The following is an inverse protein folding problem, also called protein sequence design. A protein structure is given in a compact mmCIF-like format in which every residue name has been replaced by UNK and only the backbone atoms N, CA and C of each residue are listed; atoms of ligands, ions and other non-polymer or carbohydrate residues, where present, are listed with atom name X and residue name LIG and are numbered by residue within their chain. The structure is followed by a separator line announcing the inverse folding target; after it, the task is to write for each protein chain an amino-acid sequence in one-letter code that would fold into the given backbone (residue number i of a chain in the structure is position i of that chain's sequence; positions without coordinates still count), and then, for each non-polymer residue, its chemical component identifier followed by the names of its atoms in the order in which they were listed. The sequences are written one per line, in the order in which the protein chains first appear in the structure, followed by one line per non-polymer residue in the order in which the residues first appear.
data_IF_015496591207
#
_entry.id   IF_015496591207
#
_cell.length_a   1.000
_cell.length_b   1.000
_cell.length_c   1.000
_cell.angle_alpha   90.00
_cell.angle_beta   90.00
_cell.angle_gamma   90.00
#
_symmetry.space_group_name_H-M   'P 1'
#
loop_
_entity.id
_entity.type
_entity.pdbx_description
1 polymer ?
#
# COMPACT_ATOMS: atom_id res chain seq x y z
N UNK A 1 -14.22 -55.39 17.36
CA UNK A 1 -14.01 -54.26 16.15
C UNK A 1 -13.27 -54.41 14.97
N UNK A 2 -13.49 -54.83 13.71
CA UNK A 2 -12.46 -55.22 12.38
C UNK A 2 -11.26 -54.37 12.37
N UNK A 3 -10.39 -54.64 12.40
CA UNK A 3 -8.91 -54.13 12.13
C UNK A 3 -8.67 -53.40 11.28
N UNK A 4 -8.15 -52.32 11.00
CA UNK A 4 -7.91 -50.95 9.98
C UNK A 4 -6.72 -51.61 9.08
N UNK A 5 -7.54 -51.49 7.50
CA UNK A 5 -6.21 -51.59 6.69
C UNK A 5 -5.46 -50.59 6.69
N UNK A 6 -4.56 -50.45 6.56
CA UNK A 6 -3.02 -49.67 6.26
C UNK A 6 -2.69 -50.02 4.33
N UNK A 7 -3.22 -48.59 4.16
CA UNK A 7 -2.98 -48.88 2.84
C UNK A 7 -1.52 -48.53 2.27
N UNK A 8 -0.66 -49.20 1.44
CA UNK A 8 0.43 -48.16 1.01
C UNK A 8 0.74 -46.95 0.49
N UNK A 9 2.21 -46.18 0.81
CA UNK A 9 2.31 -45.06 0.24
C UNK A 9 3.07 -45.09 -1.10
N UNK A 10 2.24 -44.67 -2.41
CA UNK A 10 2.60 -44.56 -4.04
C UNK A 10 4.26 -43.90 -3.76
N UNK A 11 5.05 -44.00 -3.91
CA UNK A 11 6.03 -43.51 -4.34
C UNK A 11 5.96 -42.90 -5.66
N UNK A 12 6.42 -41.52 -5.79
CA UNK A 12 6.49 -40.69 -7.03
C UNK A 12 7.90 -40.82 -7.58
N UNK A 13 7.85 -41.35 -9.07
CA UNK A 13 9.02 -41.59 -9.44
C UNK A 13 9.57 -40.26 -10.27
N UNK A 14 11.11 -39.68 -9.40
CA UNK A 14 11.60 -38.37 -10.43
C UNK A 14 12.16 -38.83 -11.56
N UNK A 15 11.21 -38.01 -12.32
CA UNK A 15 11.94 -37.81 -14.03
C UNK A 15 13.24 -37.00 -13.90
N UNK A 16 14.37 -37.49 -13.80
CA UNK A 16 15.10 -36.63 -14.89
C UNK A 16 14.91 -35.98 -15.73
N UNK A 17 14.65 -34.74 -16.42
CA UNK A 17 14.94 -34.24 -17.62
C UNK A 17 16.37 -33.88 -17.57
N UNK A 18 17.18 -34.73 -18.72
CA UNK A 18 18.23 -33.83 -19.45
C UNK A 18 17.85 -32.53 -20.57
N UNK A 19 18.11 -32.10 -19.39
CA UNK A 19 18.69 -30.58 -19.96
C UNK A 19 19.83 -30.20 -20.87
N UNK A 20 19.61 -30.67 -22.21
CA UNK A 20 20.65 -29.98 -23.14
C UNK A 20 20.79 -29.03 -23.23
N UNK A 21 21.74 -28.48 -23.12
CA UNK A 21 22.21 -26.31 -22.75
C UNK A 21 22.29 -26.41 -24.55
N UNK A 22 21.26 -25.61 -25.32
CA UNK A 22 21.26 -24.87 -26.70
C UNK A 22 22.22 -24.00 -26.93
N UNK A 23 23.17 -24.18 -27.61
CA UNK A 23 24.14 -22.98 -27.74
C UNK A 23 23.54 -21.52 -28.44
N UNK A 24 23.77 -20.73 -27.99
CA UNK A 24 23.00 -19.19 -28.23
C UNK A 24 23.34 -18.89 -29.66
N UNK A 25 22.02 -18.46 -30.51
CA UNK A 25 22.59 -18.54 -31.72
C UNK A 25 23.46 -17.55 -32.13
N UNK A 26 24.48 -17.19 -32.61
CA UNK A 26 25.19 -16.05 -32.87
C UNK A 26 24.90 -14.86 -33.56
N UNK A 27 23.84 -15.48 -34.24
CA UNK A 27 23.19 -14.37 -34.79
C UNK A 27 21.67 -13.46 -34.18
N UNK A 28 21.37 -14.23 -33.22
CA UNK A 28 20.22 -13.45 -32.54
C UNK A 28 20.74 -12.29 -32.06
N UNK A 29 19.91 -11.21 -32.94
CA UNK A 29 19.14 -9.89 -32.46
C UNK A 29 18.32 -9.69 -31.30
N UNK A 30 18.58 -9.56 -30.42
CA UNK A 30 17.62 -9.30 -29.49
C UNK A 30 16.48 -8.04 -30.37
N UNK A 31 15.26 -8.62 -30.43
CA UNK A 31 14.62 -7.81 -31.04
C UNK A 31 14.82 -6.23 -30.52
N UNK A 32 14.73 -4.83 -31.38
CA UNK A 32 14.62 -4.12 -30.99
C UNK A 32 13.86 -3.60 -29.66
N UNK A 33 14.15 -4.03 -28.40
CA UNK A 33 13.63 -3.40 -27.28
C UNK A 33 13.32 -1.55 -27.66
N UNK A 34 11.92 -2.24 -27.58
CA UNK A 34 10.97 -0.34 -27.74
C UNK A 34 11.68 0.24 -26.95
N UNK A 35 12.46 0.97 -27.61
CA UNK A 35 12.90 2.23 -26.38
C UNK A 35 11.49 2.90 -25.69
N UNK A 36 10.69 2.24 -24.90
CA UNK A 36 10.17 2.65 -23.89
C UNK A 36 10.49 3.96 -22.92
N UNK A 37 10.27 5.64 -24.01
CA UNK A 37 10.48 6.23 -23.27
C UNK A 37 10.59 6.54 -21.75
N UNK A 38 11.73 5.98 -20.38
CA UNK A 38 11.22 6.06 -19.37
C UNK A 38 10.72 7.87 -18.57
N UNK A 39 9.31 7.02 -18.26
CA UNK A 39 8.73 8.34 -17.27
C UNK A 39 9.35 9.22 -16.03
N UNK A 40 9.50 10.37 -15.93
CA UNK A 40 10.30 10.82 -14.93
C UNK A 40 9.07 10.63 -13.69
N UNK A 41 9.55 10.59 -12.52
CA UNK A 41 8.82 10.59 -11.39
C UNK A 41 7.60 11.73 -11.36
N UNK A 42 7.73 13.02 -11.80
CA UNK A 42 6.72 14.43 -11.94
C UNK A 42 5.58 13.52 -13.48
N UNK A 43 6.13 13.20 -14.52
CA UNK A 43 5.07 12.36 -15.03
C UNK A 43 4.04 11.77 -14.68
N UNK A 44 5.17 10.22 -14.29
CA UNK A 44 4.36 9.32 -13.33
C UNK A 44 2.89 9.89 -12.32
N UNK A 45 3.73 10.62 -11.77
CA UNK A 45 2.72 11.59 -10.33
C UNK A 45 1.59 12.39 -11.43
N UNK A 46 1.72 12.72 -12.60
CA UNK A 46 0.70 13.60 -12.94
C UNK A 46 -0.33 12.54 -13.65
N UNK A 47 -0.21 11.29 -14.26
CA UNK A 47 -0.62 10.49 -14.74
C UNK A 47 -1.38 9.48 -13.64
N UNK A 48 -0.65 9.83 -12.41
CA UNK A 48 -1.86 9.14 -11.33
C UNK A 48 -2.61 10.29 -10.87
N UNK A 49 -2.91 11.44 -10.65
CA UNK A 49 -3.94 12.34 -9.90
C UNK A 49 -4.50 12.40 -11.62
N UNK A 50 -4.54 12.42 -12.62
CA UNK A 50 -5.15 12.49 -14.19
C UNK A 50 -6.20 11.40 -13.86
N UNK A 51 -5.70 9.83 -13.65
CA UNK A 51 -6.71 8.72 -13.50
C UNK A 51 -7.37 8.83 -12.45
N UNK A 52 -6.95 9.35 -11.31
CA UNK A 52 -7.36 9.31 -10.30
C UNK A 52 -8.69 10.41 -10.45
N UNK A 53 -8.44 11.35 -11.05
CA UNK A 53 -9.55 12.40 -10.95
C UNK A 53 -10.46 11.71 -12.36
N UNK A 54 -9.85 11.62 -13.26
CA UNK A 54 -11.63 10.71 -14.60
C UNK A 54 -12.16 9.73 -14.26
N UNK A 55 -11.29 9.04 -12.87
CA UNK A 55 -11.80 7.56 -12.62
C UNK A 55 -11.46 6.33 -13.47
N UNK A 56 -10.52 6.80 -14.62
CA UNK A 56 -10.32 6.18 -15.87
C UNK A 56 -8.97 5.54 -16.19
N UNK A 57 -9.14 4.30 -14.48
CA UNK A 57 -8.04 3.63 -14.29
C UNK A 57 -8.13 2.45 -15.50
N UNK A 58 -9.01 2.46 -15.88
CA UNK A 58 -9.17 1.35 -16.69
C UNK A 58 -8.43 1.81 -18.41
N UNK A 59 -8.20 3.20 -18.96
CA UNK A 59 -8.06 3.68 -20.10
C UNK A 59 -6.82 3.44 -20.72
N UNK A 60 -5.59 3.30 -19.72
CA UNK A 60 -3.97 3.11 -20.49
C UNK A 60 -3.24 2.01 -19.98
N UNK A 61 -3.39 1.53 -19.20
CA UNK A 61 -3.05 0.02 -18.34
C UNK A 61 -3.21 -1.40 -19.57
N UNK A 62 -2.67 -1.41 -20.83
CA UNK A 62 -3.05 -2.09 -21.56
C UNK A 62 -4.23 -3.11 -22.03
N UNK A 63 -5.08 -2.87 -23.17
CA UNK A 63 -5.97 -3.65 -24.29
C UNK A 63 -4.69 -5.51 -24.26
N UNK A 64 -4.37 -5.54 -23.06
CA UNK A 64 -4.41 -7.31 -22.84
C UNK A 64 -5.53 -7.70 -22.22
N UNK A 65 -6.80 -8.28 -22.78
CA UNK A 65 -7.25 -9.33 -22.66
C UNK A 65 -6.96 -10.70 -22.03
N UNK A 66 -6.88 -10.70 -20.58
CA UNK A 66 -6.32 -11.87 -20.16
C UNK A 66 -7.05 -12.66 -19.50
N UNK A 67 -7.24 -14.15 -19.62
CA UNK A 67 -9.01 -15.24 -20.05
C UNK A 67 -8.96 -15.05 -17.94
N UNK A 68 -10.03 -14.75 -17.68
CA UNK A 68 -11.06 -14.34 -16.29
C UNK A 68 -10.94 -15.41 -15.74
N UNK A 69 -10.11 -16.24 -15.59
CA UNK A 69 -10.66 -17.97 -14.78
C UNK A 69 -9.70 -17.97 -13.49
N UNK A 70 -9.84 -16.94 -12.48
CA UNK A 70 -9.60 -16.92 -11.06
C UNK A 70 -10.27 -15.91 -10.46
N UNK A 71 -10.66 -16.74 -8.96
CA UNK A 71 -11.18 -15.83 -7.65
C UNK A 71 -10.96 -14.14 -8.19
N UNK A 72 -11.67 -13.75 -7.69
CA UNK A 72 -12.06 -11.83 -8.09
C UNK A 72 -10.83 -11.65 -7.23
N UNK A 73 -9.66 -11.02 -7.34
CA UNK A 73 -8.73 -10.48 -6.38
C UNK A 73 -8.83 -8.67 -6.40
N UNK A 74 -9.29 -8.34 -5.01
CA UNK A 74 -9.45 -6.98 -5.22
C UNK A 74 -8.48 -6.21 -4.10
N UNK A 75 -8.08 -5.03 -4.49
CA UNK A 75 -6.98 -4.39 -3.88
C UNK A 75 -7.49 -2.83 -2.92
N UNK A 76 -6.72 -2.28 -2.26
CA UNK A 76 -7.17 -1.24 -1.62
C UNK A 76 -5.90 -0.27 -1.54
N UNK A 77 -5.52 0.77 -2.13
CA UNK A 77 -4.44 1.14 -2.34
C UNK A 77 -4.83 2.89 -1.52
N UNK A 78 -4.41 3.17 -0.60
CA UNK A 78 -4.22 4.28 0.08
C UNK A 78 -3.04 5.61 0.16
N UNK A 79 -3.14 6.58 -0.38
CA UNK A 79 -1.97 7.61 -0.33
C UNK A 79 -2.30 8.85 0.33
N UNK A 80 -2.02 9.24 1.19
CA UNK A 80 -2.01 10.22 1.67
C UNK A 80 -0.83 11.43 1.45
N UNK A 81 -1.04 12.35 0.86
CA UNK A 81 0.91 13.50 0.59
C UNK A 81 0.36 14.31 1.89
N UNK A 82 -0.92 14.84 2.34
CA UNK A 82 -1.15 15.92 3.12
C UNK A 82 -1.72 17.15 1.87
N UNK A 83 -0.80 17.64 1.69
CA UNK A 83 -1.42 18.77 0.16
C UNK A 83 -0.14 19.73 0.75
N UNK A 84 -1.31 20.90 0.88
CA UNK A 84 -0.92 22.18 1.55
C UNK A 84 -1.55 22.36 3.32
N UNK A 85 -2.09 21.56 3.47
CA UNK A 85 -2.23 21.15 4.81
C UNK A 85 -0.97 20.71 5.68
N UNK A 86 -0.91 22.22 6.77
CA UNK A 86 0.36 21.55 8.29
C UNK A 86 -0.17 22.49 9.09
N UNK A 87 0.06 21.04 10.28
CA UNK A 87 0.62 19.91 10.22
C UNK A 87 -0.38 19.02 9.83
N UNK A 88 0.24 17.27 9.00
CA UNK A 88 1.59 16.97 9.20
C UNK A 88 2.07 17.93 8.09
N UNK A 89 3.65 17.76 8.12
CA UNK A 89 4.38 18.08 6.86
C UNK A 89 3.86 17.60 5.67
N UNK A 90 3.79 18.30 4.11
CA UNK A 90 3.08 17.52 3.23
C UNK A 90 4.56 16.65 2.74
N UNK A 91 3.84 15.71 2.27
CA UNK A 91 4.66 14.00 1.79
C UNK A 91 5.06 14.23 0.45
N UNK A 92 6.06 14.09 0.02
CA UNK A 92 6.15 14.18 -1.60
C UNK A 92 6.99 12.22 -2.03
N UNK A 93 6.05 12.21 -3.08
CA UNK A 93 6.33 10.32 -3.71
C UNK A 93 5.08 9.31 -3.26
N UNK A 94 4.01 9.95 -2.32
CA UNK A 94 2.97 8.95 -1.94
C UNK A 94 2.05 8.48 -2.74
N UNK A 95 1.85 9.62 -3.72
CA UNK A 95 1.13 9.15 -5.54
C UNK A 95 1.74 8.30 -6.28
N UNK A 96 2.92 8.11 -6.09
CA UNK A 96 4.39 7.96 -7.30
C UNK A 96 3.91 6.50 -6.40
N UNK A 97 4.36 6.23 -5.13
CA UNK A 97 4.47 4.85 -4.66
C UNK A 97 2.95 4.03 -5.60
N UNK A 98 1.78 4.71 -4.91
CA UNK A 98 0.67 4.09 -5.25
C UNK A 98 0.57 3.90 -6.54
N UNK A 99 0.70 4.87 -7.65
CA UNK A 99 0.82 4.29 -9.07
C UNK A 99 1.72 3.28 -9.29
N UNK A 100 2.86 2.93 -8.78
CA UNK A 100 4.40 1.96 -9.13
C UNK A 100 3.34 0.65 -8.59
N UNK A 101 2.55 0.82 -7.37
CA UNK A 101 1.72 -0.71 -6.81
C UNK A 101 0.43 -0.60 -7.66
N UNK A 102 -0.22 -0.23 -8.30
CA UNK A 102 -1.00 -0.30 -8.60
C UNK A 102 -0.46 -1.16 -9.92
N UNK A 103 0.19 -0.36 -10.96
CA UNK A 103 1.00 -1.23 -11.84
C UNK A 103 1.41 -2.41 -11.83
N UNK A 104 2.00 -2.15 -10.47
CA UNK A 104 2.67 -3.43 -10.04
C UNK A 104 1.47 -4.92 -9.89
N UNK A 105 0.88 -4.70 -9.27
CA UNK A 105 -0.73 -5.47 -9.03
C UNK A 105 -1.05 -5.78 -10.15
N UNK A 106 -1.73 -4.78 -11.79
CA UNK A 106 -2.25 -5.26 -12.58
C UNK A 106 -1.25 -6.13 -13.64
N UNK A 107 -0.14 -5.42 -13.61
CA UNK A 107 0.81 -6.22 -14.85
C UNK A 107 1.21 -7.29 -14.29
N UNK A 108 1.77 -7.75 -12.95
CA UNK A 108 2.14 -9.07 -12.05
C UNK A 108 1.01 -9.83 -11.92
N UNK A 109 0.40 -9.44 -11.27
CA UNK A 109 -0.46 -9.66 -10.40
C UNK A 109 -1.85 -10.27 -11.06
N UNK A 110 -2.07 -9.75 -11.89
CA UNK A 110 -3.61 -10.28 -12.28
C UNK A 110 -4.36 -9.13 -11.99
N UNK A 111 -4.63 -8.64 -11.37
CA UNK A 111 -5.60 -7.26 -10.70
C UNK A 111 -6.30 -6.40 -11.73
N UNK A 112 -8.09 -6.76 -11.76
CA UNK A 112 -8.49 -5.90 -12.71
C UNK A 112 -8.18 -4.51 -11.52
N UNK A 113 -8.23 -3.32 -12.70
CA UNK A 113 -8.77 -2.16 -12.42
C UNK A 113 -9.70 -1.64 -11.55
N UNK A 114 -10.46 -2.25 -12.42
CA UNK A 114 -12.36 -2.32 -11.57
C UNK A 114 -11.84 -2.96 -10.36
N UNK A 115 -11.01 -3.92 -9.59
CA UNK A 115 -11.15 -4.57 -8.59
C UNK A 115 -9.91 -3.90 -7.55
N UNK A 116 -9.41 -2.64 -8.12
CA UNK A 116 -8.28 -1.82 -7.40
C UNK A 116 -9.43 -0.74 -6.41
N UNK A 117 -9.54 -0.12 -5.65
CA UNK A 117 -10.19 0.59 -4.96
C UNK A 117 -8.50 1.63 -4.59
N UNK A 118 -9.02 2.81 -4.89
CA UNK A 118 -7.87 3.87 -4.63
C UNK A 118 -8.27 4.64 -3.97
N UNK A 119 -7.67 5.34 -2.83
CA UNK A 119 -8.13 6.26 -1.97
C UNK A 119 -6.79 8.04 -1.77
N UNK A 120 -7.09 8.77 -2.26
CA UNK A 120 -6.60 9.45 -2.53
C UNK A 120 -6.44 10.76 -1.90
N UNK A 121 -6.08 11.57 -1.14
CA UNK A 121 -5.75 13.20 -0.86
C UNK A 121 -5.64 14.02 -1.85
N UNK A 122 -5.70 13.83 -3.47
CA UNK A 122 -5.52 14.48 -4.07
C UNK A 122 -6.21 16.05 -4.40
N UNK A 123 -6.00 17.03 -4.19
CA UNK A 123 -6.38 18.60 -4.25
C UNK A 123 -6.21 18.54 -5.65
N UNK A 124 -7.48 19.52 -6.41
CA UNK A 124 -7.73 20.10 -7.50
C UNK A 124 -7.05 21.09 -7.32
N UNK A 125 -7.15 21.81 -9.12
CA UNK A 125 -6.18 23.05 -9.53
C UNK A 125 -6.76 24.36 -8.23
N UNK A 126 -7.98 23.91 -8.01
CA UNK A 126 -8.99 25.03 -7.30
C UNK A 126 -8.93 24.91 -5.86
N UNK A 127 -8.18 23.88 -5.19
CA UNK A 127 -8.27 23.63 -3.77
C UNK A 127 -9.06 22.39 -2.85
N UNK A 128 -10.57 22.02 -4.49
CA UNK A 128 -11.44 21.11 -3.72
C UNK A 128 -11.40 19.90 -3.43
N UNK A 129 -11.17 19.65 -2.27
CA UNK A 129 -11.34 18.02 -2.40
C UNK A 129 -12.05 17.19 -3.20
N UNK A 130 -11.66 16.23 -3.91
CA UNK A 130 -12.57 15.61 -4.74
C UNK A 130 -13.92 14.56 -3.99
N UNK A 131 -14.89 15.23 -4.10
CA UNK A 131 -16.26 14.41 -3.06
C UNK A 131 -16.62 13.03 -3.64
N UNK A 132 -15.61 12.77 -5.10
CA UNK A 132 -16.20 11.09 -5.45
C UNK A 132 -15.92 10.23 -4.37
N UNK A 133 -16.84 9.48 -4.41
CA UNK A 133 -16.82 8.31 -3.89
C UNK A 133 -15.69 7.99 -2.15
N UNK A 134 -16.46 8.19 -1.18
CA UNK A 134 -16.49 6.99 -0.14
C UNK A 134 -16.78 5.69 -0.80
N UNK A 135 -16.09 4.77 -0.95
CA UNK A 135 -16.14 3.09 -1.56
C UNK A 135 -17.80 3.14 -1.65
N UNK A 136 -18.19 2.45 -2.32
CA UNK A 136 -19.70 2.67 -1.76
C UNK A 136 -20.05 2.01 -0.32
N UNK A 137 -20.16 2.41 0.67
CA UNK A 137 -20.57 1.89 1.68
C UNK A 137 -20.96 0.40 1.92
N UNK A 138 -21.66 0.05 0.76
CA UNK A 138 -22.03 -0.99 0.53
C UNK A 138 -20.84 -2.43 0.37
N UNK A 139 -20.50 -2.31 1.62
CA UNK A 139 -19.52 -3.70 2.16
C UNK A 139 -18.03 -3.68 1.81
N UNK A 140 -17.16 -2.66 2.82
CA UNK A 140 -15.98 -2.61 3.19
C UNK A 140 -15.59 -4.42 3.58
N UNK A 141 -16.56 -4.94 3.79
CA UNK A 141 -16.43 -6.32 4.33
C UNK A 141 -16.04 -7.32 2.64
N UNK A 142 -16.00 -6.64 1.77
CA UNK A 142 -15.37 -6.67 0.45
C UNK A 142 -13.80 -7.73 0.72
N UNK A 143 -13.91 -8.73 -0.14
CA UNK A 143 -12.72 -10.26 -0.16
C UNK A 143 -11.30 -8.92 -0.77
N UNK A 144 -10.55 -8.15 0.52
CA UNK A 144 -9.55 -7.30 0.05
C UNK A 144 -8.34 -8.31 0.02
N UNK A 145 -7.56 -8.62 -0.89
CA UNK A 145 -6.29 -9.55 -0.60
C UNK A 145 -5.10 -8.85 -0.54
N UNK A 146 -5.36 -7.58 -0.89
CA UNK A 146 -3.99 -6.34 -0.73
C UNK A 146 -4.70 -5.27 -0.43
N UNK A 147 -3.60 -4.80 0.36
CA UNK A 147 -4.23 -3.43 1.10
C UNK A 147 -2.79 -2.82 0.99
N UNK A 148 -2.45 -1.19 0.23
CA UNK A 148 -1.42 -0.27 0.68
C UNK A 148 -1.95 0.57 1.19
N UNK A 149 -0.61 1.50 1.92
CA UNK A 149 -1.15 2.44 2.31
C UNK A 149 0.23 3.28 2.45
N UNK A 150 0.50 4.70 2.00
CA UNK A 150 1.48 5.19 1.89
C UNK A 150 1.25 6.88 2.42
N UNK A 151 1.86 7.14 3.84
CA UNK A 151 1.49 8.47 4.10
C UNK A 151 2.57 8.27 5.57
N UNK A 152 1.93 9.60 6.61
CA UNK A 152 2.72 9.46 7.86
C UNK A 152 2.15 8.24 8.44
N UNK A 153 2.78 7.96 9.48
CA UNK A 153 2.86 6.94 10.86
C UNK A 153 2.54 7.58 12.46
N UNK A 154 1.80 7.63 13.29
CA UNK A 154 2.12 8.39 14.77
C UNK A 154 2.56 7.27 15.34
N UNK A 155 3.51 7.31 16.25
CA UNK A 155 3.80 6.51 16.96
C UNK A 155 3.51 7.15 18.84
N UNK A 156 2.91 6.72 19.79
CA UNK A 156 2.29 7.42 21.06
C UNK A 156 2.84 6.28 21.65
N UNK A 157 4.34 7.41 22.50
CA UNK A 157 5.13 6.16 23.55
C UNK A 157 4.04 6.78 25.01
N UNK A 158 3.69 5.94 25.54
CA UNK A 158 2.81 6.51 26.88
C UNK A 158 4.00 6.75 28.06
N UNK A 159 3.60 7.40 29.26
CA UNK A 159 4.21 7.17 30.29
C UNK A 159 4.41 6.16 30.61
N UNK A 160 3.61 4.99 30.76
CA UNK A 160 4.05 4.01 31.39
C UNK A 160 4.17 3.01 30.39
N UNK A 161 5.43 1.95 31.09
CA UNK A 161 6.32 1.60 30.14
C UNK A 161 6.47 0.74 28.99
N UNK A 162 5.42 0.20 28.81
CA UNK A 162 4.98 -1.51 28.03
C UNK A 162 4.36 -1.23 27.09
N UNK A 163 3.71 -0.33 26.81
CA UNK A 163 2.36 -0.32 25.47
C UNK A 163 2.87 0.49 24.52
N UNK A 164 3.66 0.38 23.80
CA UNK A 164 3.53 1.46 22.64
C UNK A 164 2.36 1.26 21.34
N UNK A 165 1.81 1.96 21.20
CA UNK A 165 0.94 2.89 20.42
C UNK A 165 1.24 3.36 19.13
N UNK A 166 1.45 2.47 18.07
CA UNK A 166 1.29 2.57 16.71
C UNK A 166 0.09 2.67 15.62
N UNK A 167 -0.11 3.90 14.84
CA UNK A 167 -1.00 4.12 13.75
C UNK A 167 -0.42 4.68 12.85
N UNK A 168 -1.66 4.86 11.89
CA UNK A 168 -1.47 5.89 10.40
C UNK A 168 -2.48 6.83 10.61
N UNK A 169 -2.10 8.26 10.14
CA UNK A 169 -2.49 9.38 9.95
C UNK A 169 -3.54 9.45 8.99
N UNK A 170 -5.17 9.26 8.43
CA UNK A 170 -5.59 9.81 7.64
C UNK A 170 -5.42 11.50 7.23
N UNK A 171 -6.14 11.77 5.98
CA UNK A 171 -6.26 12.88 5.62
C UNK A 171 -6.60 13.76 6.42
N UNK A 172 -8.03 13.37 7.04
CA UNK A 172 -8.71 14.38 8.10
C UNK A 172 -7.98 14.31 9.50
N UNK A 173 -7.49 14.04 9.53
CA UNK A 173 -6.36 13.57 11.07
C UNK A 173 -6.58 15.53 11.82
N UNK A 174 -6.81 15.23 13.31
CA UNK A 174 -7.39 16.44 13.29
C UNK A 174 -5.49 16.56 14.79
N UNK A 175 -5.58 18.10 15.27
CA UNK A 175 -4.42 18.32 16.22
C UNK A 175 -4.71 18.79 17.20
N UNK A 176 -4.70 18.12 18.72
CA UNK A 176 -4.85 19.18 19.55
C UNK A 176 -3.99 20.31 20.00
N UNK A 177 -2.41 20.65 19.72
CA UNK A 177 -1.86 21.33 20.21
C UNK A 177 -0.52 21.03 19.36
N UNK A 178 0.31 22.37 19.05
CA UNK A 178 1.63 22.67 18.85
C UNK A 178 2.45 22.50 19.93
N UNK A 179 2.85 21.92 20.00
CA UNK A 179 4.28 21.66 21.69
C UNK A 179 5.78 21.91 21.26
N UNK A 180 6.25 23.48 21.21
CA UNK A 180 7.57 23.44 21.04
C UNK A 180 8.24 22.56 21.84
N UNK A 181 9.66 21.51 20.94
CA UNK A 181 9.92 20.40 21.10
C UNK A 181 11.43 20.37 21.60
N UNK A 182 11.25 20.39 23.04
CA UNK A 182 12.60 20.31 24.02
C UNK A 182 12.82 18.42 23.63
N UNK A 183 12.05 17.45 23.36
CA UNK A 183 12.51 16.20 23.30
C UNK A 183 12.08 15.22 22.36
N UNK A 184 12.20 15.76 21.39
CA UNK A 184 11.57 14.84 20.02
C UNK A 184 12.73 14.40 19.50
N UNK A 185 12.45 13.43 18.49
CA UNK A 185 13.66 12.41 17.59
C UNK A 185 13.88 13.29 15.90
N UNK A 186 12.78 14.35 16.05
CA UNK A 186 12.91 14.89 14.57
C UNK A 186 14.29 16.30 14.74
N UNK A 187 14.64 16.16 15.44
CA UNK A 187 15.86 17.32 15.98
C UNK A 187 17.21 16.28 15.42
N UNK A 188 17.27 15.12 14.76
CA UNK A 188 18.93 14.64 14.31
C UNK A 188 18.59 14.03 12.76
N UNK A 189 18.64 15.00 11.87
CA UNK A 189 19.53 14.54 10.35
C UNK A 189 19.90 15.56 9.73
N UNK A 190 21.40 15.78 9.26
CA UNK A 190 21.50 16.47 8.70
C UNK A 190 21.59 17.90 8.50
N UNK A 191 22.74 18.49 9.47
CA UNK A 191 23.48 19.58 9.12
C UNK A 191 23.13 20.95 8.34
N UNK A 192 21.74 21.50 7.65
CA UNK A 192 21.75 22.32 7.36
C UNK A 192 19.97 23.35 7.53
N UNK A 193 20.57 23.96 8.16
CA UNK A 193 19.78 25.42 8.24
C UNK A 193 19.39 25.41 10.41
N UNK A 194 20.14 26.93 10.45
CA UNK A 194 19.80 27.48 11.65
C UNK A 194 18.47 28.50 11.64
N UNK A 195 17.60 28.22 10.94
CA UNK A 195 16.12 28.64 11.23
C UNK A 195 15.11 27.63 10.97
N UNK A 196 15.00 26.32 11.85
CA UNK A 196 13.95 25.24 11.85
C UNK A 196 14.05 24.68 13.45
N UNK A 197 15.04 25.32 14.45
CA UNK A 197 14.74 25.06 15.67
C UNK A 197 13.34 25.35 16.41
N UNK A 198 12.41 25.17 15.78
CA UNK A 198 11.02 25.66 16.87
C UNK A 198 10.00 24.48 15.82
N UNK A 199 10.19 23.46 15.62
CA UNK A 199 9.45 22.43 15.06
C UNK A 199 8.46 22.03 16.01
N UNK A 200 7.53 22.39 17.08
CA UNK A 200 6.76 21.84 18.03
C UNK A 200 6.45 20.45 17.49
N UNK A 201 6.31 19.75 18.52
CA UNK A 201 5.62 18.32 18.50
C UNK A 201 4.26 18.38 18.29
N UNK A 202 3.77 18.09 16.58
CA UNK A 202 2.57 18.12 16.50
C UNK A 202 1.68 16.73 17.38
N UNK A 203 0.68 16.78 17.79
CA UNK A 203 0.31 16.06 18.99
C UNK A 203 -1.24 16.07 17.95
N UNK A 204 -1.38 14.45 17.23
CA UNK A 204 -3.04 14.72 17.07
C UNK A 204 -3.71 14.38 17.43
N UNK A 205 -4.83 14.46 17.16
CA UNK A 205 -5.75 13.99 18.05
C UNK A 205 -5.95 12.50 18.11
N UNK A 206 -6.11 12.07 19.07
CA UNK A 206 -6.05 10.28 19.24
C UNK A 206 -7.11 9.53 18.68
N UNK A 207 -8.44 10.56 18.43
CA UNK A 207 -9.62 9.93 17.83
C UNK A 207 -9.53 9.85 16.27
N UNK A 208 -8.72 10.45 15.58
CA UNK A 208 -8.47 10.65 14.53
C UNK A 208 -7.04 10.16 14.08
N UNK A 209 -6.62 9.13 14.69
CA UNK A 209 -5.91 7.89 14.32
C UNK A 209 -5.89 7.14 14.20
N UNK A 210 -5.82 5.85 12.67
CA UNK A 210 -6.37 4.62 12.77
C UNK A 210 -5.13 3.53 13.72
N UNK A 211 -5.09 3.58 15.11
CA UNK A 211 -4.40 2.75 15.77
C UNK A 211 -4.28 1.19 15.04
N UNK A 212 -3.01 0.69 14.94
CA UNK A 212 -2.67 -0.84 15.11
C UNK A 212 -3.65 -1.79 15.21
N UNK A 213 -3.83 -1.72 16.21
CA UNK A 213 -4.97 -2.84 16.94
C UNK A 213 -6.36 -2.84 16.53
N UNK A 214 -7.09 -1.82 15.80
CA UNK A 214 -8.07 -1.10 14.99
C UNK A 214 -7.80 -1.95 13.85
N UNK A 215 -6.54 -1.47 12.75
CA UNK A 215 -6.54 -2.17 11.68
C UNK A 215 -6.19 -3.82 11.48
N UNK A 216 -6.01 -4.18 12.44
CA UNK A 216 -5.95 -5.24 12.71
C UNK A 216 -7.17 -5.89 12.75
N UNK A 217 -8.09 -5.64 13.94
CA UNK A 217 -9.38 -6.00 14.44
C UNK A 217 -10.43 -5.37 12.58
N UNK A 218 -9.85 -4.62 11.77
CA UNK A 218 -10.81 -4.13 10.46
C UNK A 218 -10.50 -5.07 9.42
N UNK A 219 -9.29 -5.73 9.64
CA UNK A 219 -8.68 -6.71 8.50
C UNK A 219 -9.02 -8.07 8.58
N UNK A 220 -8.77 -8.61 10.43
CA UNK A 220 -9.46 -9.83 10.65
C UNK A 220 -10.75 -10.01 10.75
N UNK A 221 -12.01 -9.00 10.94
CA UNK A 221 -13.14 -8.96 10.78
C UNK A 221 -13.51 -9.25 9.17
N UNK A 222 -12.92 -8.55 8.71
CA UNK A 222 -13.49 -8.55 6.89
C UNK A 222 -13.06 -9.63 6.07
N UNK A 223 -12.05 -10.75 6.74
CA UNK A 223 -11.71 -11.64 5.80
C UNK A 223 -12.30 -13.03 6.14
N UNK A 224 -12.71 -13.80 5.62
CA UNK A 224 -13.09 -15.38 5.42
C UNK A 224 -11.77 -16.09 6.07
N UNK A 225 -12.64 -17.01 6.86
CA UNK A 225 -11.66 -18.19 7.29
C UNK A 225 -10.56 -18.69 6.27
N UNK A 226 -9.28 -19.27 6.48
CA UNK A 226 -8.60 -19.51 5.42
C UNK A 226 -7.78 -18.38 4.73
N UNK A 227 -8.76 -16.74 4.43
CA UNK A 227 -7.86 -16.03 3.72
C UNK A 227 -6.75 -15.72 3.62
N UNK A 228 -6.08 -15.32 2.62
CA UNK A 228 -5.04 -14.79 2.31
C UNK A 228 -5.01 -13.23 2.39
N UNK A 229 -4.35 -11.96 2.96
CA UNK A 229 -4.26 -10.71 2.86
C UNK A 229 -2.51 -10.30 3.14
N UNK A 230 -2.31 -9.58 1.98
CA UNK A 230 -0.94 -8.90 1.96
C UNK A 230 -1.17 -7.60 2.32
N UNK A 231 -0.37 -6.97 2.93
CA UNK A 231 -0.69 -5.40 3.73
C UNK A 231 0.77 -5.25 3.32
N UNK A 232 0.96 -3.66 3.10
CA UNK A 232 2.28 -3.25 2.75
C UNK A 232 1.91 -1.68 3.32
N UNK A 233 2.77 -1.40 4.15
CA UNK A 233 2.58 0.51 5.15
C UNK A 233 3.92 1.07 4.37
N UNK A 234 3.92 1.76 3.68
CA UNK A 234 5.08 2.81 3.28
C UNK A 234 4.78 3.71 4.35
N UNK A 235 5.38 4.02 5.44
CA UNK A 235 5.03 5.03 6.66
C UNK A 235 6.18 5.69 7.39
N UNK A 236 6.49 6.73 7.04
CA UNK A 236 7.35 7.67 7.86
C UNK A 236 7.08 7.41 9.05
N UNK A 237 8.12 7.16 9.91
CA UNK A 237 8.29 7.25 11.55
C UNK A 237 7.35 5.98 12.36
N UNK A 238 6.87 4.91 11.51
CA UNK A 238 6.18 3.96 12.48
C UNK A 238 6.64 2.83 11.69
N UNK A 239 7.40 1.37 12.79
CA UNK A 239 6.90 0.32 12.39
C UNK A 239 6.11 -0.30 12.80
N UNK A 240 4.69 -0.42 11.67
CA UNK A 240 3.68 -0.98 11.99
C UNK A 240 4.08 -2.61 12.12
N UNK A 241 3.69 -2.93 13.42
CA UNK A 241 4.38 -4.77 13.45
C UNK A 241 2.32 -5.24 13.20
N UNK A 242 2.49 -5.52 11.41
CA UNK A 242 1.63 -6.28 11.43
C UNK A 242 1.98 -7.99 12.19
N UNK A 243 1.29 -7.82 13.40
CA UNK A 243 1.42 -9.50 13.88
C UNK A 243 0.07 -9.99 13.52
N UNK A 244 0.45 -10.39 12.35
CA UNK A 244 -0.74 -11.10 11.21
C UNK A 244 -0.20 -12.67 11.92
N UNK A 245 -0.89 -13.45 13.14
CA UNK A 245 -1.06 -14.32 13.53
C UNK A 245 -1.33 -15.16 12.49
N UNK A 246 -0.91 -16.36 12.00
CA UNK A 246 -1.22 -17.41 10.69
C UNK A 246 -2.23 -17.73 11.62
N UNK A 247 -3.57 -17.39 11.56
CA UNK A 247 -4.56 -18.66 12.05
C UNK A 247 -4.82 -19.73 10.76
N UNK A 248 -4.16 -20.91 11.11
CA UNK A 248 -4.58 -22.02 9.59
C UNK A 248 -5.82 -22.19 10.57
#
# INVERSE_FOLDING_TARGET
MPPSETKPATSRGGVTQNVQATVPDPNYRPPESSQRTLLTDSEEESIFKTLFWTGCWDADINSISQPMCGPKRRALVIAVSYGVRSPPSPLTGTFLDAYKIIRLLVSKFGYLNEDICVLADVEDEVGRQNPRRSPDQRNIAEDYRFLFFAGHGYRRTEQLPSSIYEGIMPSDTSFKSFITCEDCACGVADGVSVFQSQKGKVIPHPATIIWGYRINEILASSLADGANLTVVFDVSATIIQANFLLID
#
